data_IF_303031396144
#
_entry.id   IF_303031396144
#
_cell.length_a   1.000
_cell.length_b   1.000
_cell.length_c   1.000
_cell.angle_alpha   90.00
_cell.angle_beta   90.00
_cell.angle_gamma   90.00
#
_symmetry.space_group_name_H-M   'P 1'
#
loop_
_entity.id
_entity.type
_entity.pdbx_description
1 polymer ?
#
# COMPACT_ATOMS: atom_id res chain seq x y z
N UNK A 1 23.06 20.47 -41.12
CA UNK A 1 23.94 21.05 -39.91
C UNK A 1 23.65 20.03 -39.06
N UNK A 2 25.41 20.21 -38.56
CA UNK A 2 25.92 20.09 -37.54
C UNK A 2 25.84 18.19 -36.93
N UNK A 3 26.47 17.27 -37.03
CA UNK A 3 28.19 17.32 -36.48
C UNK A 3 28.48 15.80 -35.85
N UNK A 4 28.94 14.59 -36.87
CA UNK A 4 30.27 14.12 -35.96
C UNK A 4 30.06 13.68 -34.74
N UNK A 5 30.91 12.68 -34.21
CA UNK A 5 31.92 12.21 -34.52
C UNK A 5 31.29 10.22 -33.93
N UNK A 6 31.52 9.31 -34.65
CA UNK A 6 32.21 8.23 -35.21
C UNK A 6 33.74 8.03 -34.35
N UNK A 7 33.58 6.35 -33.83
CA UNK A 7 34.83 5.86 -33.60
C UNK A 7 35.45 6.12 -31.95
N UNK A 8 36.26 5.34 -31.58
CA UNK A 8 36.17 3.78 -31.25
C UNK A 8 37.02 3.84 -30.35
N UNK A 9 37.43 1.95 -29.80
CA UNK A 9 38.54 1.54 -29.37
C UNK A 9 38.35 1.18 -28.00
N UNK A 10 37.86 0.14 -27.22
CA UNK A 10 38.94 -1.19 -26.86
C UNK A 10 39.75 -0.51 -26.17
N UNK A 11 39.71 -0.67 -24.76
CA UNK A 11 41.06 -1.12 -24.42
C UNK A 11 40.81 -1.27 -22.72
N UNK A 12 40.64 -2.90 -22.56
CA UNK A 12 41.08 -3.08 -21.32
C UNK A 12 42.87 -3.23 -20.92
N UNK A 13 42.78 -2.94 -19.51
CA UNK A 13 43.99 -2.77 -18.96
C UNK A 13 43.56 -3.97 -18.24
N UNK A 14 44.82 -5.42 -18.54
CA UNK A 14 45.42 -6.45 -17.76
C UNK A 14 47.00 -6.37 -17.90
N UNK A 15 47.14 -5.62 -16.76
CA UNK A 15 48.66 -5.61 -16.51
C UNK A 15 48.72 -5.52 -14.76
N UNK A 16 49.03 -6.56 -14.24
CA UNK A 16 49.40 -7.05 -12.71
C UNK A 16 50.33 -6.36 -12.33
N UNK A 17 50.18 -5.44 -11.12
CA UNK A 17 51.63 -4.82 -10.70
C UNK A 17 51.27 -4.47 -9.10
N UNK A 18 52.14 -5.68 -8.46
CA UNK A 18 51.96 -5.42 -6.77
C UNK A 18 52.86 -4.48 -6.60
N UNK A 19 52.38 -3.84 -5.60
CA UNK A 19 52.90 -2.42 -4.53
C UNK A 19 51.94 -1.54 -4.13
N UNK A 20 51.69 -1.85 -2.92
CA UNK A 20 51.62 -0.59 -1.72
C UNK A 20 50.39 0.52 -1.97
N UNK A 21 49.49 0.39 -0.93
CA UNK A 21 48.86 2.01 -0.69
C UNK A 21 47.49 1.73 -1.35
N UNK A 22 46.64 1.87 0.21
CA UNK A 22 44.96 2.65 0.34
C UNK A 22 44.22 1.74 -0.73
N UNK A 23 43.19 1.34 0.69
CA UNK A 23 41.80 0.60 0.49
C UNK A 23 41.20 1.98 -0.35
N UNK A 24 40.32 1.53 -1.62
CA UNK A 24 39.03 1.47 -2.03
C UNK A 24 38.02 0.29 -1.97
N UNK A 25 37.59 0.40 -0.72
CA UNK A 25 36.55 -1.05 -0.70
C UNK A 25 35.17 -0.55 -2.07
N UNK A 26 35.14 -1.64 -2.30
CA UNK A 26 33.65 -1.11 -3.73
C UNK A 26 32.88 -0.80 -2.58
N UNK A 27 32.26 0.50 -2.78
CA UNK A 27 30.92 0.90 -1.79
C UNK A 27 30.06 0.09 -2.72
N UNK A 28 29.60 -0.53 -1.58
CA UNK A 28 28.76 -2.02 -2.01
C UNK A 28 27.02 -1.21 -1.98
N UNK A 29 26.53 -2.06 -2.65
CA UNK A 29 24.91 -1.47 -3.18
C UNK A 29 24.30 -1.89 -1.49
N UNK A 30 24.24 -1.11 -0.83
CA UNK A 30 24.02 -1.28 0.56
C UNK A 30 22.54 -1.21 1.00
N UNK A 31 21.93 0.51 0.01
CA UNK A 31 20.77 0.96 0.93
C UNK A 31 19.45 0.34 0.91
N UNK A 32 19.54 -0.34 -0.58
CA UNK A 32 17.54 -0.42 -0.36
C UNK A 32 17.18 -1.51 0.69
N UNK A 33 17.95 -2.71 0.41
CA UNK A 33 17.75 -3.57 1.20
C UNK A 33 17.56 -3.67 2.98
N UNK A 34 18.35 -2.23 3.14
CA UNK A 34 18.23 -1.93 4.29
C UNK A 34 16.84 -1.36 4.87
N UNK A 35 16.73 -0.56 3.69
CA UNK A 35 15.53 0.58 3.62
C UNK A 35 13.88 -0.02 3.72
N UNK A 36 14.07 -1.00 2.78
CA UNK A 36 12.62 -1.97 2.73
C UNK A 36 12.81 -2.54 4.21
N UNK A 37 13.83 -3.17 4.91
CA UNK A 37 13.80 -3.75 5.67
C UNK A 37 13.52 -3.15 7.13
N UNK A 38 13.54 -1.72 7.00
CA UNK A 38 13.74 -0.88 8.47
C UNK A 38 11.72 -0.47 8.10
N UNK A 39 11.57 -0.22 6.57
CA UNK A 39 10.16 0.02 6.80
C UNK A 39 9.55 -0.90 7.16
N UNK A 40 9.46 -2.48 6.76
CA UNK A 40 8.51 -3.38 7.40
C UNK A 40 8.56 -3.37 8.72
N UNK A 41 10.03 -3.05 9.34
CA UNK A 41 9.84 -3.46 10.75
C UNK A 41 8.76 -2.23 11.52
N UNK A 42 9.05 -1.54 11.19
CA UNK A 42 8.24 -0.22 11.74
C UNK A 42 6.29 -0.46 11.28
N UNK A 43 6.29 -0.83 10.27
CA UNK A 43 4.83 -1.42 9.91
C UNK A 43 4.52 -2.35 11.08
N UNK A 44 5.60 -3.49 11.09
CA UNK A 44 5.23 -4.48 12.48
C UNK A 44 5.03 -4.52 13.41
N UNK A 45 5.89 -3.31 13.74
CA UNK A 45 5.55 -2.41 15.16
C UNK A 45 4.57 -1.95 15.71
N UNK A 46 3.73 -1.57 14.38
CA UNK A 46 2.30 -0.32 14.83
C UNK A 46 1.72 -1.52 14.66
N UNK A 47 1.56 -2.50 14.26
CA UNK A 47 0.61 -3.35 13.83
C UNK A 47 0.36 -4.41 15.14
N UNK A 48 1.82 -4.80 16.23
CA UNK A 48 1.93 -5.02 17.36
C UNK A 48 1.35 -4.29 18.27
N UNK A 49 1.79 -2.73 18.51
CA UNK A 49 1.21 -1.81 19.36
C UNK A 49 -0.35 -2.17 19.35
N UNK A 50 -1.30 -2.09 18.23
CA UNK A 50 -2.46 -2.62 17.94
C UNK A 50 -3.31 -3.53 18.46
N UNK A 51 -2.82 -4.81 18.13
CA UNK A 51 -3.34 -6.16 18.53
C UNK A 51 -2.70 -6.88 19.25
N UNK A 52 -1.20 -6.50 19.58
CA UNK A 52 -0.47 -7.49 20.44
C UNK A 52 0.30 -8.60 19.57
N UNK A 53 1.19 -8.98 19.98
CA UNK A 53 2.26 -9.67 19.06
C UNK A 53 2.27 -11.48 18.83
N UNK A 54 0.96 -11.73 19.15
CA UNK A 54 0.61 -13.14 19.29
C UNK A 54 -0.62 -13.65 18.00
N UNK A 55 -0.99 -12.40 17.51
CA UNK A 55 -2.76 -12.42 16.70
C UNK A 55 -2.80 -12.19 15.37
N UNK A 56 -1.65 -11.75 14.37
CA UNK A 56 -1.73 -11.47 12.99
C UNK A 56 -0.96 -11.98 12.10
N UNK A 57 -1.47 -12.01 10.97
CA UNK A 57 -0.76 -12.64 9.63
C UNK A 57 -0.67 -11.46 9.08
N UNK A 58 1.23 -11.16 9.03
CA UNK A 58 1.53 -9.90 8.52
C UNK A 58 1.74 -9.65 7.07
N UNK A 59 1.52 -11.18 6.59
CA UNK A 59 1.44 -10.80 4.84
C UNK A 59 0.59 -10.84 4.96
N UNK A 60 -0.81 -11.29 5.14
CA UNK A 60 -2.09 -11.31 4.83
C UNK A 60 -2.53 -9.98 5.09
N UNK A 61 -1.88 -9.20 5.88
CA UNK A 61 -2.33 -7.37 6.35
C UNK A 61 -1.90 -6.81 5.37
N UNK A 62 -0.47 -6.94 4.73
CA UNK A 62 0.46 -6.60 3.55
C UNK A 62 -0.09 -6.77 2.08
N UNK A 63 -0.69 -7.84 2.00
CA UNK A 63 -1.60 -8.10 0.92
C UNK A 63 -2.90 -7.64 0.41
N UNK A 64 -3.97 -7.09 1.98
CA UNK A 64 -5.12 -6.62 1.84
C UNK A 64 -4.68 -5.38 1.84
N UNK A 65 -3.55 -4.37 2.55
CA UNK A 65 -3.65 -2.98 2.03
C UNK A 65 -3.28 -2.80 0.50
N UNK A 66 -2.17 -3.69 0.03
CA UNK A 66 -1.73 -3.44 -1.11
C UNK A 66 -3.08 -3.53 -2.40
N UNK A 67 -3.89 -4.03 -2.31
CA UNK A 67 -5.32 -4.42 -2.76
C UNK A 67 -6.44 -3.36 -2.61
N UNK A 68 -6.04 -2.60 -0.98
CA UNK A 68 -6.81 -1.21 -0.73
C UNK A 68 -6.30 -0.02 -1.04
N UNK A 69 -4.99 0.21 -2.16
CA UNK A 69 -4.41 0.88 -2.26
C UNK A 69 -4.95 1.23 -3.77
N UNK A 70 -5.90 0.47 -4.23
CA UNK A 70 -6.71 0.86 -5.23
C UNK A 70 -7.89 1.48 -5.17
N UNK A 71 -8.57 1.86 -3.77
CA UNK A 71 -9.35 2.37 -3.46
C UNK A 71 -9.37 3.48 -3.27
N UNK A 72 -9.44 4.33 -4.15
CA UNK A 72 -8.75 6.09 -3.93
C UNK A 72 -10.02 6.89 -3.37
N UNK A 73 -11.29 6.54 -4.02
CA UNK A 73 -12.38 6.90 -3.29
C UNK A 73 -13.16 7.00 -2.38
N UNK A 74 -13.59 8.04 -1.64
CA UNK A 74 -13.89 7.84 -0.07
C UNK A 74 -15.49 7.28 -0.48
N UNK A 75 -16.08 7.43 -1.60
CA UNK A 75 -17.18 6.51 -1.72
C UNK A 75 -17.50 4.99 -2.32
N UNK A 76 -16.19 4.49 -2.55
CA UNK A 76 -15.57 3.11 -2.67
C UNK A 76 -15.42 2.92 -1.39
N UNK A 77 -14.79 3.28 -0.42
CA UNK A 77 -14.65 2.99 0.65
C UNK A 77 -15.89 2.76 1.78
N UNK A 78 -16.63 4.00 1.25
CA UNK A 78 -18.55 3.40 1.93
C UNK A 78 -18.75 2.32 2.10
N UNK A 79 -18.68 2.29 0.46
CA UNK A 79 -19.59 0.99 0.13
C UNK A 79 -18.61 -0.08 0.22
N UNK A 80 -17.04 -0.58 0.41
CA UNK A 80 -16.93 -1.91 1.03
C UNK A 80 -17.11 -1.83 2.60
N UNK A 81 -16.82 -0.38 3.22
CA UNK A 81 -16.79 -0.69 4.68
C UNK A 81 -18.73 -1.35 5.10
N UNK A 82 -19.37 -0.52 4.65
CA UNK A 82 -20.74 -0.89 4.61
C UNK A 82 -20.78 -2.37 3.88
N UNK A 83 -20.76 -2.86 3.31
CA UNK A 83 -20.48 -4.13 2.87
C UNK A 83 -20.26 -5.34 3.37
N UNK A 84 -18.97 -4.85 3.98
CA UNK A 84 -18.30 -5.79 4.98
C UNK A 84 -18.99 -6.23 6.66
N UNK A 85 -19.58 -4.63 6.73
CA UNK A 85 -19.79 -4.40 8.19
C UNK A 85 -18.86 -4.50 9.52
N UNK A 86 -16.98 -4.39 8.96
CA UNK A 86 -15.80 -4.54 9.79
C UNK A 86 -15.44 -3.45 10.03
N UNK A 87 -15.89 -2.27 10.75
CA UNK A 87 -15.56 -1.14 11.29
C UNK A 87 -14.44 -1.50 12.66
N UNK A 88 -14.61 -2.40 13.12
CA UNK A 88 -13.74 -3.09 13.84
C UNK A 88 -12.54 -3.07 14.02
N UNK A 89 -11.33 -3.53 12.69
CA UNK A 89 -10.73 -3.44 12.03
C UNK A 89 -10.12 -2.08 11.32
N UNK A 90 -10.93 -1.44 11.18
CA UNK A 90 -10.64 -0.56 10.62
C UNK A 90 -9.49 0.66 10.82
N UNK A 91 -9.43 0.40 12.27
CA UNK A 91 -7.43 0.99 12.42
C UNK A 91 -6.55 0.09 12.10
N UNK A 92 -6.49 -0.96 11.77
CA UNK A 92 -5.20 -2.07 11.25
C UNK A 92 -5.62 -1.97 9.93
N UNK A 93 -6.51 -1.42 9.51
CA UNK A 93 -6.63 -0.70 7.70
C UNK A 93 -6.10 0.36 7.69
N UNK A 94 -6.33 1.15 8.69
CA UNK A 94 -5.63 2.51 8.31
C UNK A 94 -4.26 2.78 8.68
N UNK A 95 -3.16 1.81 9.27
CA UNK A 95 -2.05 1.82 9.69
C UNK A 95 -1.77 0.80 8.30
N UNK A 96 -1.94 -0.28 7.88
CA UNK A 96 -2.29 -0.82 6.78
C UNK A 96 -1.66 0.21 5.15
N UNK A 97 -3.18 1.17 5.45
CA UNK A 97 -2.45 2.32 4.08
C UNK A 97 -1.35 3.67 4.34
N UNK A 98 -1.18 3.38 5.66
CA UNK A 98 -0.34 4.54 5.98
C UNK A 98 0.73 4.31 5.95
N UNK A 99 1.30 2.75 5.59
CA UNK A 99 2.25 2.37 5.11
C UNK A 99 2.45 2.30 3.91
N UNK A 100 1.12 1.53 2.97
CA UNK A 100 1.85 0.81 1.93
C UNK A 100 1.72 2.27 1.04
N UNK A 101 0.31 3.14 0.90
CA UNK A 101 -0.31 4.06 0.34
C UNK A 101 -0.99 5.38 1.34
N UNK A 102 -0.15 6.08 1.97
CA UNK A 102 -0.56 7.52 2.66
C UNK A 102 -1.44 7.76 1.72
N UNK A 103 -1.56 8.35 0.46
CA UNK A 103 -2.02 9.27 -0.37
C UNK A 103 -3.87 8.62 -0.53
N UNK A 104 -3.91 7.87 -0.04
CA UNK A 104 -5.19 6.58 -0.01
C UNK A 104 -6.17 7.21 1.51
N UNK A 105 -5.52 7.39 2.54
CA UNK A 105 -5.75 7.16 4.36
C UNK A 105 -6.80 8.31 4.34
N UNK A 106 -6.83 9.65 3.81
CA UNK A 106 -8.12 10.43 3.58
C UNK A 106 -9.36 10.15 2.78
N UNK A 107 -9.39 9.25 1.72
CA UNK A 107 -9.82 8.97 1.19
C UNK A 107 -10.31 7.50 2.20
N UNK A 108 -9.97 6.90 2.98
CA UNK A 108 -10.52 5.99 3.89
C UNK A 108 -10.93 6.56 4.97
N UNK A 109 -10.23 7.53 5.27
CA UNK A 109 -11.13 8.38 6.76
C UNK A 109 -12.56 8.74 6.31
N UNK A 110 -12.23 9.58 5.15
CA UNK A 110 -13.60 10.18 4.80
C UNK A 110 -14.71 9.15 4.72
N UNK A 111 -14.46 7.54 4.05
CA UNK A 111 -15.37 6.82 3.87
C UNK A 111 -15.66 6.15 5.12
N UNK A 112 -15.19 5.31 5.97
CA UNK A 112 -15.08 5.44 7.26
C UNK A 112 -16.38 6.52 8.19
N UNK A 113 -15.60 7.70 8.14
CA UNK A 113 -16.74 8.29 9.15
C UNK A 113 -18.31 8.17 8.14
N UNK A 114 -18.02 8.19 7.18
CA UNK A 114 -19.53 8.58 6.44
C UNK A 114 -20.55 7.09 6.90
N UNK A 115 -19.82 5.88 6.99
CA UNK A 115 -20.47 4.62 7.73
C UNK A 115 -20.71 4.80 9.22
N UNK A 116 -19.93 5.42 10.04
CA UNK A 116 -20.10 5.72 11.15
C UNK A 116 -21.09 6.59 11.30
N UNK A 117 -21.70 8.03 10.57
CA UNK A 117 -22.76 8.78 10.74
C UNK A 117 -23.68 8.08 10.22
N UNK A 118 -23.68 6.99 9.59
CA UNK A 118 -25.15 6.50 8.82
C UNK A 118 -25.86 5.89 9.90
N UNK A 119 -27.47 5.79 9.89
CA UNK A 119 -28.14 5.03 11.20
C UNK A 119 -28.29 3.83 10.45
N UNK A 120 -27.89 3.64 9.44
CA UNK A 120 -27.81 2.26 8.70
C UNK A 120 -26.82 2.40 7.77
N UNK A 121 -25.87 1.73 7.78
CA UNK A 121 -24.56 1.45 6.84
C UNK A 121 -25.02 0.87 5.38
N UNK A 122 -25.54 0.07 5.32
CA UNK A 122 -26.49 -0.59 4.00
C UNK A 122 -27.09 0.48 3.19
N UNK A 123 -27.87 1.93 4.04
CA UNK A 123 -28.35 2.93 3.64
C UNK A 123 -27.22 3.69 2.28
N UNK A 124 -26.25 3.51 2.39
CA UNK A 124 -24.89 4.13 1.78
C UNK A 124 -24.84 3.19 0.47
N UNK A 125 -25.17 2.22 0.33
CA UNK A 125 -25.33 0.76 -0.52
C UNK A 125 -26.82 0.74 -1.26
N UNK A 126 -27.88 0.59 -0.48
CA UNK A 126 -29.02 0.07 -0.74
C UNK A 126 -30.01 1.12 -0.85
N UNK A 127 -29.03 2.37 -0.62
CA UNK A 127 -30.67 3.61 0.23
C UNK A 127 -31.39 4.32 -2.22
N UNK A 128 -32.47 4.63 -2.10
CA UNK A 128 -32.99 5.07 -3.76
C UNK A 128 -31.97 5.57 -3.88
N UNK A 129 -31.13 6.73 -4.01
CA UNK A 129 -30.26 7.35 -5.02
C UNK A 129 -28.86 7.15 -4.63
N UNK A 130 -28.76 6.03 -4.24
CA UNK A 130 -27.38 5.51 -4.50
C UNK A 130 -27.01 5.16 -5.98
N UNK A 131 -25.67 5.50 -6.18
CA UNK A 131 -25.05 4.38 -7.48
C UNK A 131 -23.98 4.09 -7.42
N UNK A 132 -24.16 3.32 -8.24
CA UNK A 132 -22.90 2.03 -7.33
C UNK A 132 -22.07 1.91 -8.87
N UNK A 133 -20.47 1.70 -8.90
CA UNK A 133 -20.23 1.08 -10.23
C UNK A 133 -21.11 0.04 -10.53
N UNK A 134 -20.58 -0.31 -11.70
CA UNK A 134 -20.95 -2.21 -12.24
C UNK A 134 -20.59 -3.12 -11.08
N UNK A 135 -19.13 -3.25 -10.49
CA UNK A 135 -19.05 -3.91 -9.99
C UNK A 135 -19.39 -3.97 -8.35
N UNK A 136 -19.67 -2.78 -8.12
CA UNK A 136 -20.23 -2.78 -6.67
C UNK A 136 -21.84 -2.75 -6.43
N UNK A 137 -22.05 -2.64 -7.62
CA UNK A 137 -24.03 -3.26 -7.96
C UNK A 137 -23.66 -5.25 -7.18
N UNK A 138 -22.71 -5.76 -8.05
CA UNK A 138 -22.78 -7.15 -8.68
C UNK A 138 -22.75 -7.76 -6.86
N UNK A 139 -21.57 -6.81 -5.94
CA UNK A 139 -21.40 -7.34 -4.68
C UNK A 139 -22.66 -7.01 -4.00
N UNK A 140 -23.26 -5.67 -4.10
CA UNK A 140 -24.46 -5.11 -3.44
C UNK A 140 -25.84 -5.92 -4.12
N UNK A 141 -26.07 -7.02 -4.78
CA UNK A 141 -27.21 -7.35 -5.35
C UNK A 141 -27.24 -8.45 -4.33
N UNK A 142 -25.91 -9.46 -3.62
CA UNK A 142 -26.73 -10.35 -2.76
C UNK A 142 -26.88 -9.65 -1.70
N UNK A 143 -26.40 -8.67 -0.74
CA UNK A 143 -27.45 -8.08 0.41
C UNK A 143 -28.55 -6.96 0.47
N UNK A 144 -28.07 -6.28 -0.78
CA UNK A 144 -29.27 -5.65 -0.90
C UNK A 144 -30.82 -6.17 -1.38
N UNK A 145 -31.04 -7.33 -1.34
CA UNK A 145 -32.13 -8.05 -1.95
C UNK A 145 -32.74 -9.08 -1.35
N UNK A 146 -33.96 -8.63 -0.71
CA UNK A 146 -35.17 -9.09 -0.36
C UNK A 146 -36.12 -8.28 -0.54
#
# INVERSE_FOLDING_TARGET
>A
MRALVLALALLAPALAGCSGGEAATPAVSGNVVEEDAAETAEWRSDVEEHLGTDVFDFLALQQAAALDCQRTDASSWSVELALSGDVSTSALTRIGLEHACADVVEAFDAGLAAVERAADPLDLVCGPDVRLSSEDRLKADLVCGA
#
